data_IF_509091467143
#
_entry.id   IF_509091467143
#
_cell.length_a   1.000
_cell.length_b   1.000
_cell.length_c   1.000
_cell.angle_alpha   90.00
_cell.angle_beta   90.00
_cell.angle_gamma   90.00
#
_symmetry.space_group_name_H-M   'P 1'
#
loop_
_entity.id
_entity.type
_entity.pdbx_description
1 polymer ?
#
# COMPACT_ATOMS: atom_id res chain seq x y z
N UNK A 1 -4.49 8.57 -3.05
CA UNK A 1 -4.29 9.58 -4.31
C UNK A 1 -5.31 11.01 -3.54
N UNK A 2 -5.06 12.32 -4.06
CA UNK A 2 -5.59 13.30 -4.20
C UNK A 2 -5.14 14.46 -4.70
N UNK A 3 -6.48 14.36 -5.62
CA UNK A 3 -6.73 15.67 -6.99
C UNK A 3 -6.60 16.70 -6.31
N UNK A 4 -5.64 18.09 -6.48
CA UNK A 4 -5.70 19.04 -5.28
C UNK A 4 -7.05 19.75 -6.45
N UNK A 5 -7.53 19.49 -7.47
CA UNK A 5 -8.44 20.48 -8.10
C UNK A 5 -9.92 19.96 -7.42
N UNK A 6 -9.89 18.44 -6.78
CA UNK A 6 -11.02 18.38 -5.73
C UNK A 6 -11.30 19.33 -4.89
N UNK A 7 -10.14 19.71 -3.79
CA UNK A 7 -10.16 20.37 -2.71
C UNK A 7 -10.15 22.09 -2.84
N UNK A 8 -9.69 22.61 -4.39
CA UNK A 8 -9.56 24.13 -4.68
C UNK A 8 -10.77 24.73 -4.35
N UNK A 9 -10.32 25.72 -3.40
CA UNK A 9 -11.63 26.59 -3.31
C UNK A 9 -12.13 26.32 -1.69
N UNK A 10 -11.98 24.49 -1.25
CA UNK A 10 -12.60 24.11 -0.18
C UNK A 10 -12.18 24.27 1.13
N UNK A 11 -12.73 24.93 2.39
CA UNK A 11 -11.62 24.69 3.58
C UNK A 11 -11.87 23.37 3.83
N UNK A 12 -10.67 22.81 4.51
CA UNK A 12 -10.32 21.57 5.02
C UNK A 12 -11.58 21.15 6.41
N UNK A 13 -12.29 21.97 6.73
CA UNK A 13 -13.29 21.64 7.70
C UNK A 13 -12.99 20.88 8.97
N UNK A 14 -14.26 20.37 9.76
CA UNK A 14 -13.86 19.84 11.24
C UNK A 14 -12.74 18.63 10.91
N UNK A 15 -11.68 18.07 11.70
CA UNK A 15 -10.40 17.01 11.23
C UNK A 15 -10.44 17.43 10.07
N UNK A 16 -10.00 18.31 9.15
CA UNK A 16 -9.76 18.76 7.97
C UNK A 16 -10.99 17.28 6.85
N UNK A 17 -12.13 17.13 7.31
CA UNK A 17 -12.84 16.42 6.42
C UNK A 17 -13.01 15.95 5.18
N UNK A 18 -12.90 17.33 5.03
CA UNK A 18 -13.81 17.74 3.37
C UNK A 18 -12.34 17.74 2.56
N UNK A 19 -11.20 17.60 3.20
CA UNK A 19 -10.26 17.31 2.41
C UNK A 19 -9.36 15.43 2.49
N UNK A 20 -10.08 15.19 3.51
CA UNK A 20 -9.69 13.71 3.36
C UNK A 20 -10.62 12.77 2.81
N UNK A 21 -11.77 13.19 2.81
CA UNK A 21 -12.75 12.64 1.97
C UNK A 21 -13.15 12.36 0.78
N UNK A 22 -11.94 13.47 -0.13
CA UNK A 22 -11.63 13.58 -1.35
C UNK A 22 -10.23 12.42 -2.32
N UNK A 23 -9.56 11.67 -1.13
CA UNK A 23 -8.54 10.71 -0.88
C UNK A 23 -9.69 9.36 -1.35
N UNK A 24 -8.39 8.95 -2.28
CA UNK A 24 -8.68 7.95 -3.28
C UNK A 24 -7.97 7.02 -2.97
N UNK A 25 -8.14 5.60 -2.55
CA UNK A 25 -7.55 4.37 -2.01
C UNK A 25 -7.50 3.15 -2.90
N UNK A 26 -6.17 2.81 -3.22
CA UNK A 26 -6.10 1.63 -3.87
C UNK A 26 -5.75 0.75 -3.27
N UNK A 27 -5.26 -0.66 -3.77
CA UNK A 27 -4.70 -1.35 -2.76
C UNK A 27 -4.60 -2.76 -4.04
N UNK A 28 -3.56 -3.65 -4.54
CA UNK A 28 -2.59 -3.87 -5.71
C UNK A 28 -2.23 -5.19 -5.06
N UNK A 29 -2.80 -6.33 -5.49
CA UNK A 29 -2.00 -7.94 -5.03
C UNK A 29 -1.13 -8.22 -6.09
N UNK A 30 -0.26 -8.51 -6.51
CA UNK A 30 0.54 -9.20 -7.20
C UNK A 30 0.32 -10.69 -6.97
N UNK A 31 -0.20 -11.50 -8.43
CA UNK A 31 -0.47 -13.04 -8.25
C UNK A 31 0.34 -13.45 -8.04
N UNK A 32 1.32 -13.46 -8.88
CA UNK A 32 2.66 -14.32 -9.10
C UNK A 32 3.17 -14.51 -7.85
N UNK A 33 3.25 -13.70 -6.76
CA UNK A 33 4.04 -13.86 -5.50
C UNK A 33 3.28 -13.64 -4.66
N UNK A 34 1.59 -13.34 -4.62
CA UNK A 34 0.96 -13.24 -3.23
C UNK A 34 0.46 -14.42 -2.71
N UNK A 35 0.89 -15.22 -2.82
CA UNK A 35 1.07 -16.83 -1.84
C UNK A 35 1.92 -16.65 -1.04
N UNK A 36 3.32 -15.78 -1.21
CA UNK A 36 4.40 -15.51 -0.68
C UNK A 36 3.89 -14.74 1.37
N UNK A 37 3.97 -14.77 2.03
CA UNK A 37 3.60 -14.48 3.44
C UNK A 37 4.88 -14.23 4.31
N UNK A 38 5.20 -13.21 5.03
CA UNK A 38 6.50 -12.96 5.45
C UNK A 38 5.57 -13.25 7.07
N UNK A 39 5.15 -14.74 7.45
CA UNK A 39 4.90 -15.05 8.94
C UNK A 39 5.74 -14.49 9.51
N UNK A 40 7.19 -14.21 9.65
CA UNK A 40 7.92 -14.08 10.45
C UNK A 40 8.45 -12.66 10.98
N UNK A 41 7.68 -11.38 10.38
CA UNK A 41 7.51 -10.21 10.59
C UNK A 41 6.39 -9.35 10.35
N UNK A 42 5.50 -10.28 9.98
CA UNK A 42 4.11 -9.45 9.95
C UNK A 42 3.46 -10.90 10.18
N UNK A 43 2.30 -10.68 11.38
CA UNK A 43 1.26 -11.82 11.90
C UNK A 43 -0.26 -11.36 10.63
N UNK A 44 -0.76 -12.15 10.11
CA UNK A 44 -1.15 -12.62 9.19
C UNK A 44 -2.50 -11.54 8.65
N UNK A 45 -2.14 -10.22 8.66
CA UNK A 45 -3.47 -9.30 8.13
C UNK A 45 -3.39 -8.88 6.72
N UNK A 46 -2.31 -9.32 6.13
CA UNK A 46 -2.53 -9.08 4.46
C UNK A 46 -3.33 -9.05 3.65
N UNK A 47 -4.68 -9.27 4.09
CA UNK A 47 -5.57 -9.41 2.93
C UNK A 47 -6.87 -8.31 3.68
N UNK A 48 -6.51 -7.84 4.89
CA UNK A 48 -7.12 -6.47 5.29
C UNK A 48 -7.11 -5.08 4.60
N UNK A 49 -7.90 -4.97 3.96
CA UNK A 49 -7.62 -3.75 3.67
C UNK A 49 -8.29 -3.38 4.12
N UNK A 50 -8.87 -2.03 4.35
CA UNK A 50 -9.49 -0.88 5.34
C UNK A 50 -10.25 -0.22 4.73
N UNK A 51 -9.59 0.16 3.58
CA UNK A 51 -10.48 1.31 2.70
C UNK A 51 -10.98 1.61 1.31
N UNK A 52 -11.22 0.05 1.23
CA UNK A 52 -11.68 -0.54 -0.27
C UNK A 52 -11.61 -2.26 -0.61
N UNK A 53 -11.39 -1.99 -1.29
CA UNK A 53 -10.87 -3.50 -2.52
C UNK A 53 -9.81 -3.94 -2.66
N UNK A 54 -9.26 -5.19 -2.09
CA UNK A 54 -7.78 -5.59 -2.62
C UNK A 54 -8.47 -6.26 -4.08
N UNK A 55 -7.61 -5.24 -4.95
CA UNK A 55 -7.22 -6.27 -6.18
C UNK A 55 -6.38 -6.93 -6.77
N UNK A 56 -6.77 -8.08 -7.12
CA UNK A 56 -5.61 -9.15 -7.93
C UNK A 56 -4.95 -8.92 -9.12
N UNK A 57 -3.52 -8.75 -9.46
CA UNK A 57 -3.28 -8.19 -10.92
C UNK A 57 -1.97 -8.66 -10.98
N UNK A 58 -1.74 -9.14 -12.10
CA UNK A 58 -0.66 -9.21 -12.78
C UNK A 58 0.51 -8.09 -12.64
N UNK A 59 2.14 -8.80 -12.95
CA UNK A 59 2.79 -7.52 -12.68
C UNK A 59 2.82 -6.50 -13.92
N UNK A 60 2.19 -6.74 -15.19
CA UNK A 60 2.07 -5.88 -16.34
C UNK A 60 0.57 -5.09 -16.25
N UNK A 61 -0.20 -5.70 -15.28
CA UNK A 61 -1.84 -4.84 -14.86
C UNK A 61 -1.18 -3.94 -14.02
N UNK A 62 -0.20 -4.33 -13.62
CA UNK A 62 0.08 -3.07 -12.15
C UNK A 62 0.80 -2.25 -12.84
N UNK A 63 1.93 -2.67 -13.77
CA UNK A 63 2.35 -1.78 -14.24
C UNK A 63 1.60 -0.45 -15.32
N UNK A 64 0.58 -1.28 -15.93
CA UNK A 64 -0.35 -0.45 -16.41
C UNK A 64 -1.18 -0.02 -16.05
N UNK A 65 -1.49 -0.26 -14.41
CA UNK A 65 -2.36 1.02 -13.52
C UNK A 65 -1.25 1.91 -13.01
N UNK A 66 -0.36 1.60 -12.80
CA UNK A 66 0.85 2.94 -12.67
C UNK A 66 0.89 3.72 -13.92
N UNK A 67 0.84 3.44 -14.82
CA UNK A 67 1.22 4.16 -15.48
C UNK A 67 0.28 5.18 -16.05
N UNK A 68 -0.98 4.58 -16.31
CA UNK A 68 -2.17 5.11 -16.14
C UNK A 68 -2.85 6.17 -15.23
N UNK A 69 -2.38 5.82 -14.29
CA UNK A 69 -2.61 6.87 -12.85
C UNK A 69 -1.45 8.12 -12.93
N UNK A 70 -0.30 7.82 -13.17
CA UNK A 70 0.62 8.83 -13.67
C UNK A 70 0.48 9.46 -14.72
N UNK A 71 0.06 9.10 -15.92
CA UNK A 71 -0.14 10.12 -17.15
C UNK A 71 -1.11 10.56 -17.09
N UNK A 72 -2.46 11.11 -16.23
CA UNK A 72 -3.69 11.38 -16.37
C UNK A 72 -3.15 12.83 -16.97
N UNK A 73 -3.72 13.16 -17.68
CA UNK A 73 -3.90 14.48 -18.42
C UNK A 73 -4.36 15.71 -17.74
N UNK A 74 -3.68 16.96 -17.58
CA UNK A 74 -4.70 18.34 -17.34
C UNK A 74 -6.33 18.37 -17.99
N UNK A 75 -6.29 18.28 -19.13
CA UNK A 75 -7.13 18.22 -20.17
C UNK A 75 -7.14 17.19 -21.28
N UNK A 76 -8.43 16.39 -21.35
CA UNK A 76 -8.43 15.04 -22.00
C UNK A 76 -7.60 15.49 -23.61
N UNK A 77 -7.80 16.41 -24.08
CA UNK A 77 -7.17 16.76 -25.54
C UNK A 77 -6.26 17.33 -25.23
N UNK A 78 -5.52 18.14 -24.26
CA UNK A 78 -3.74 18.59 -24.53
C UNK A 78 -3.04 17.50 -23.81
N UNK A 79 -1.47 17.66 -24.46
CA UNK A 79 -0.59 16.78 -24.65
C UNK A 79 -0.19 16.53 -23.20
N UNK A 80 -0.40 17.81 -22.31
CA UNK A 80 0.35 17.85 -21.21
C UNK A 80 -0.39 17.02 -19.80
N UNK A 81 0.85 16.37 -19.46
CA UNK A 81 0.36 15.94 -17.92
C UNK A 81 -0.02 16.31 -17.22
N UNK A 82 -1.07 16.07 -16.15
CA UNK A 82 -0.93 16.59 -14.39
C UNK A 82 0.52 16.27 -14.06
N UNK A 83 0.67 17.11 -13.19
CA UNK A 83 2.11 17.52 -12.64
C UNK A 83 1.76 16.58 -11.06
N UNK A 84 2.91 15.46 -10.96
CA UNK A 84 2.36 14.57 -9.58
C UNK A 84 3.34 14.40 -8.75
N UNK A 85 3.14 15.03 -7.25
CA UNK A 85 3.53 14.84 -6.48
C UNK A 85 3.71 13.12 -5.75
N UNK A 86 4.70 12.58 -5.63
CA UNK A 86 4.83 11.60 -5.45
C UNK A 86 5.31 11.43 -3.82
N UNK A 87 4.38 10.71 -2.93
CA UNK A 87 4.20 10.52 -1.27
C UNK A 87 4.56 8.93 -0.90
N UNK A 88 5.41 9.13 -0.29
CA UNK A 88 5.82 8.13 0.67
C UNK A 88 5.93 8.07 2.00
N UNK A 89 6.38 7.05 2.88
CA UNK A 89 7.38 6.93 4.39
C UNK A 89 8.31 6.50 4.11
N UNK A 90 9.13 6.84 3.92
CA UNK A 90 10.53 6.12 4.05
C UNK A 90 11.14 5.84 2.49
N UNK A 91 10.55 6.86 1.29
CA UNK A 91 10.80 6.36 0.22
C UNK A 91 11.83 5.81 -0.52
N UNK A 92 12.93 5.73 0.07
CA UNK A 92 14.22 5.18 0.31
C UNK A 92 14.15 3.55 -0.64
N UNK A 93 14.66 3.14 -1.98
CA UNK A 93 14.38 2.10 -1.84
C UNK A 93 13.23 1.46 -3.17
N UNK A 94 12.04 2.50 -2.62
CA UNK A 94 10.63 2.01 -3.58
C UNK A 94 10.69 2.23 -4.44
N UNK A 95 11.47 3.35 -5.24
CA UNK A 95 11.65 3.90 -6.77
C UNK A 95 12.18 2.68 -7.74
N UNK A 96 13.41 2.24 -6.82
CA UNK A 96 14.43 1.10 -7.18
C UNK A 96 13.30 -0.33 -7.44
N UNK A 97 12.48 -0.57 -6.37
CA UNK A 97 11.87 -1.93 -6.43
C UNK A 97 10.44 -1.93 -7.49
N UNK A 98 9.74 -0.24 -7.55
CA UNK A 98 9.46 0.16 -8.88
C UNK A 98 9.79 -0.26 -10.47
N UNK A 99 10.86 -0.46 -10.69
CA UNK A 99 11.54 -0.62 -11.33
C UNK A 99 12.21 -1.70 -12.33
N UNK A 100 12.32 -2.35 -10.81
CA UNK A 100 13.13 -3.79 -10.97
C UNK A 100 11.80 -4.87 -11.26
N UNK A 101 10.82 -4.46 -10.47
CA UNK A 101 9.93 -5.34 -10.55
C UNK A 101 8.14 -5.17 -11.23
N UNK A 102 8.30 -3.83 -11.27
CA UNK A 102 6.90 -3.44 -12.21
C UNK A 102 7.15 -2.84 -13.63
N UNK A 103 8.96 -2.54 -13.85
CA UNK A 103 8.91 -1.60 -15.53
C UNK A 103 8.72 -0.32 -14.60
N UNK A 104 8.68 0.55 -13.95
CA UNK A 104 7.88 1.77 -13.66
C UNK A 104 8.93 2.91 -13.30
N UNK A 105 9.52 3.31 -13.86
CA UNK A 105 10.17 4.52 -13.94
C UNK A 105 10.10 5.77 -13.31
N UNK A 106 9.78 6.21 -11.92
CA UNK A 106 9.28 7.74 -11.85
C UNK A 106 10.07 8.79 -12.29
N UNK A 107 11.39 8.65 -12.62
CA UNK A 107 12.06 9.40 -12.52
C UNK A 107 11.42 9.95 -14.69
N UNK A 108 11.43 8.68 -15.34
CA UNK A 108 11.29 8.86 -16.70
C UNK A 108 9.87 8.89 -17.02
N UNK A 109 8.48 8.84 -16.59
CA UNK A 109 7.79 9.44 -16.49
C UNK A 109 7.15 10.64 -17.00
N UNK A 110 7.93 11.51 -16.61
CA UNK A 110 7.64 12.97 -17.37
C UNK A 110 6.83 13.80 -16.19
N UNK A 111 5.71 13.28 -15.64
CA UNK A 111 4.50 13.74 -15.21
C UNK A 111 4.92 14.09 -13.11
N UNK A 112 6.03 12.84 -12.81
CA UNK A 112 6.30 13.60 -11.03
C UNK A 112 7.12 14.49 -11.14
N UNK A 113 6.74 15.72 -10.79
CA UNK A 113 7.38 17.22 -10.48
C UNK A 113 8.39 17.07 -9.06
N UNK A 114 7.66 16.04 -7.89
CA UNK A 114 8.55 16.24 -6.71
C UNK A 114 8.50 15.11 -6.04
N UNK A 115 9.27 14.40 -5.20
CA UNK A 115 9.28 13.53 -4.49
C UNK A 115 8.85 13.87 -3.04
N UNK A 116 7.96 13.58 -2.04
CA UNK A 116 7.73 14.49 -0.52
C UNK A 116 8.12 12.76 0.30
N UNK A 117 8.43 12.87 0.99
CA UNK A 117 8.90 12.02 2.39
C UNK A 117 8.14 12.45 3.76
N UNK A 118 6.67 11.59 4.31
CA UNK A 118 6.50 11.95 5.44
C UNK A 118 7.23 11.98 6.58
N UNK A 119 8.56 11.27 6.82
CA UNK A 119 9.66 11.66 7.75
C UNK A 119 10.39 12.60 7.40
N UNK A 120 10.55 13.08 6.86
CA UNK A 120 11.05 14.83 6.62
C UNK A 120 10.46 15.52 6.98
N UNK A 121 9.20 15.65 6.45
CA UNK A 121 8.13 16.59 6.57
C UNK A 121 7.74 16.89 8.47
N UNK A 122 7.64 15.25 8.49
CA UNK A 122 7.40 14.79 10.42
C UNK A 122 8.57 15.78 11.20
N UNK A 123 9.89 15.54 10.59
CA UNK A 123 11.34 16.20 11.30
C UNK A 123 10.84 17.65 11.04
N UNK A 124 10.65 18.66 10.13
CA UNK A 124 10.38 19.82 9.92
C UNK A 124 9.42 20.35 10.69
N UNK A 125 8.34 19.56 10.72
CA UNK A 125 7.15 19.68 11.78
C UNK A 125 7.40 19.67 13.20
N UNK A 126 8.73 18.88 13.30
CA UNK A 126 9.18 19.02 15.04
C UNK A 126 8.41 17.72 15.82
N UNK A 127 7.67 16.73 14.75
CA UNK A 127 7.43 15.38 15.24
C UNK A 127 8.42 14.36 15.14
N UNK A 128 9.04 14.00 16.60
CA UNK A 128 10.01 12.71 16.80
C UNK A 128 9.15 11.50 17.39
N UNK A 129 10.24 10.76 16.71
CA UNK A 129 10.20 9.00 17.37
C UNK A 129 10.98 8.90 18.58
N UNK A 130 10.94 7.79 18.51
CA UNK A 130 12.28 6.97 19.33
C UNK A 130 13.48 7.06 18.71
N UNK A 131 14.20 8.14 18.54
CA UNK A 131 15.19 8.39 17.31
C UNK A 131 15.10 9.30 16.71
N UNK A 132 16.19 9.19 15.42
CA UNK A 132 15.93 10.47 14.69
C UNK A 132 14.79 10.75 13.67
N UNK A 133 14.04 9.32 13.73
CA UNK A 133 13.42 9.03 12.69
C UNK A 133 11.73 8.20 13.11
N UNK A 134 10.54 9.43 12.90
CA UNK A 134 9.26 8.45 13.37
C UNK A 134 8.84 7.82 12.61
N UNK A 135 8.15 6.25 13.01
CA UNK A 135 7.49 5.57 12.18
C UNK A 135 5.61 5.52 11.57
N UNK A 136 5.30 5.37 11.29
CA UNK A 136 4.32 5.72 10.39
C UNK A 136 2.78 5.76 11.66
N UNK A 137 2.89 4.45 12.18
CA UNK A 137 2.12 4.77 13.57
C UNK A 137 2.25 5.33 14.61
N UNK A 138 3.45 5.68 15.37
CA UNK A 138 3.60 7.02 15.84
C UNK A 138 3.37 8.48 15.50
N UNK A 139 3.29 8.42 14.46
CA UNK A 139 3.23 9.97 13.28
C UNK A 139 1.82 10.11 13.79
N UNK A 140 0.62 9.13 13.00
CA UNK A 140 -0.82 9.14 12.82
C UNK A 140 -1.49 9.35 14.48
N UNK A 141 -0.50 8.56 15.07
CA UNK A 141 -0.73 8.76 16.95
C UNK A 141 -1.08 10.63 17.25
N UNK A 142 0.34 11.27 16.41
CA UNK A 142 -0.08 12.46 16.93
C UNK A 142 -1.32 13.21 16.61
N UNK A 143 -2.28 12.62 15.25
CA UNK A 143 -3.34 13.70 14.75
C UNK A 143 -4.55 12.25 15.73
N UNK A 144 -4.12 11.78 16.57
CA UNK A 144 -4.99 10.99 17.05
C UNK A 144 -6.13 9.87 15.88
N UNK A 145 -4.99 9.68 15.48
CA UNK A 145 -5.57 8.17 14.64
C UNK A 145 -4.80 7.17 14.85
N UNK A 146 -5.86 5.99 15.15
CA UNK A 146 -4.87 4.61 15.86
C UNK A 146 -5.26 3.74 14.72
N UNK A 147 -4.02 3.89 13.76
CA UNK A 147 -3.77 3.20 12.77
C UNK A 147 -4.21 1.68 12.53
N UNK A 148 -4.72 0.98 12.04
CA UNK A 148 -5.01 -0.39 11.96
C UNK A 148 -4.43 -1.23 10.61
N UNK A 149 -3.83 -2.82 11.04
CA UNK A 149 -3.37 -3.37 9.61
C UNK A 149 -1.80 -2.72 8.98
N UNK A 150 -1.50 -1.74 9.90
CA UNK A 150 -0.30 -1.28 8.86
C UNK A 150 0.93 -2.43 8.00
N UNK A 151 0.53 -3.65 8.03
CA UNK A 151 1.78 -4.46 7.47
C UNK A 151 0.47 -4.81 5.67
N UNK A 152 -0.30 -4.16 5.87
CA UNK A 152 -1.21 -4.00 4.15
C UNK A 152 -0.22 -2.57 3.80
N UNK A 153 -0.29 -2.69 2.64
CA UNK A 153 0.49 -1.61 1.94
C UNK A 153 -0.48 -0.55 1.43
N UNK A 154 -1.90 -1.26 0.90
CA UNK A 154 -2.68 -0.41 1.08
C UNK A 154 -3.35 0.66 2.12
N UNK A 155 -3.03 -0.12 3.31
CA UNK A 155 -3.37 0.90 4.66
C UNK A 155 -2.09 1.66 4.61
N UNK A 156 -1.16 1.54 4.44
CA UNK A 156 0.18 2.24 4.75
C UNK A 156 0.23 3.39 4.32
N UNK A 157 -0.05 3.20 2.97
CA UNK A 157 -0.63 4.35 1.68
C UNK A 157 -1.31 5.26 2.05
N UNK A 158 -2.69 4.51 2.88
CA UNK A 158 -3.62 5.39 3.14
C UNK A 158 -3.21 6.36 4.65
N UNK A 159 -2.76 5.79 5.49
CA UNK A 159 -2.49 6.77 6.80
C UNK A 159 -1.13 7.28 6.28
N UNK A 160 -0.04 7.08 5.29
CA UNK A 160 0.65 7.99 4.92
C UNK A 160 0.25 9.58 4.66
N UNK A 161 -0.71 9.54 3.20
CA UNK A 161 -1.60 10.27 2.46
C UNK A 161 -2.35 11.08 3.83
N UNK A 162 -3.07 10.97 4.96
CA UNK A 162 -3.82 11.21 5.78
C UNK A 162 -2.88 12.10 6.88
N UNK A 163 -1.67 11.17 6.99
CA UNK A 163 -0.57 12.14 8.03
C UNK A 163 -0.15 13.13 7.78
N UNK A 164 0.52 13.53 6.29
CA UNK A 164 0.48 14.10 5.16
C UNK A 164 -0.29 15.51 4.77
N UNK A 165 -1.51 15.41 4.51
CA UNK A 165 -2.66 15.70 4.52
C UNK A 165 -2.70 16.94 6.02
N UNK A 166 -2.90 15.99 6.74
CA UNK A 166 -3.02 16.51 8.20
C UNK A 166 -1.69 17.47 8.77
N UNK A 167 -0.49 17.27 8.62
CA UNK A 167 0.77 18.28 8.57
C UNK A 167 0.73 19.02 8.10
N UNK A 168 0.30 19.06 6.53
CA UNK A 168 0.48 19.87 5.63
C UNK A 168 -0.21 21.67 5.79
N UNK A 169 -1.75 20.93 6.58
CA UNK A 169 -2.23 22.64 6.91
C UNK A 169 -1.46 23.44 7.58
N UNK A 170 -2.08 24.79 7.42
CA UNK A 170 -1.79 26.01 7.81
C UNK A 170 -2.02 26.35 9.46
N UNK A 171 -1.33 26.83 10.08
CA UNK A 171 -1.55 26.68 11.53
C UNK A 171 -3.16 27.45 11.84
N UNK A 172 -3.75 28.54 10.97
CA UNK A 172 -4.75 28.87 11.09
C UNK A 172 -5.78 27.66 10.07
N UNK A 173 -5.51 27.07 9.19
CA UNK A 173 -6.08 26.14 8.91
C UNK A 173 -6.31 24.80 10.45
N UNK A 174 -5.44 24.86 11.04
CA UNK A 174 -5.39 23.61 12.30
C UNK A 174 -6.42 24.27 13.19
N UNK A 175 -6.51 25.28 13.17
CA UNK A 175 -7.08 26.22 14.40
C UNK A 175 -8.79 26.03 13.87
N UNK A 176 -8.96 26.07 12.92
CA UNK A 176 -10.52 26.20 12.35
C UNK A 176 -11.00 25.18 12.00
N UNK A 177 -9.66 23.64 11.76
CA UNK A 177 -10.51 22.53 11.49
C UNK A 177 -10.53 21.94 12.88
N UNK A 178 -10.45 22.47 14.20
CA UNK A 178 -10.64 22.08 15.39
C UNK A 178 -11.76 21.16 15.48
N UNK A 179 -12.43 20.41 16.11
CA UNK A 179 -13.16 19.74 16.51
C UNK A 179 -13.51 18.64 17.48
N UNK A 180 -14.43 19.04 18.31
CA UNK A 180 -15.07 18.00 19.68
C UNK A 180 -15.18 16.22 18.87
N UNK A 181 -15.25 16.21 18.08
CA UNK A 181 -15.74 15.01 17.26
C UNK A 181 -14.61 14.18 17.07
N UNK A 182 -14.72 12.68 17.68
CA UNK A 182 -13.44 11.73 18.44
C UNK A 182 -12.61 11.70 16.72
N UNK A 183 -11.87 12.03 16.38
CA UNK A 183 -11.46 11.53 14.89
C UNK A 183 -11.51 10.33 14.48
N UNK A 184 -11.60 9.18 15.32
CA UNK A 184 -12.34 7.90 15.22
C UNK A 184 -13.70 7.79 14.38
N UNK A 185 -14.69 8.47 14.75
CA UNK A 185 -15.19 8.55 13.69
C UNK A 185 -15.43 8.73 12.36
N UNK A 186 -14.79 9.71 12.56
CA UNK A 186 -14.31 10.25 10.45
C UNK A 186 -13.37 9.15 10.42
N UNK A 187 -12.56 8.38 11.00
CA UNK A 187 -11.61 7.20 9.98
C UNK A 187 -12.99 6.30 9.70
N UNK A 188 -13.53 5.83 10.84
CA UNK A 188 -14.42 4.82 10.56
C UNK A 188 -15.68 5.61 9.18
N UNK A 189 -15.92 6.71 9.45
CA UNK A 189 -17.28 7.09 7.94
C UNK A 189 -15.75 6.82 6.74
N UNK A 190 -14.70 7.68 6.42
CA UNK A 190 -13.74 7.86 5.32
C UNK A 190 -13.43 6.07 4.98
N UNK A 191 -13.35 5.26 5.54
CA UNK A 191 -13.37 3.86 5.51
C UNK A 191 -14.70 3.09 4.98
N UNK A 192 -15.74 3.70 5.34
CA UNK A 192 -17.17 3.19 4.96
C UNK A 192 -16.92 3.65 3.71
N UNK A 193 -17.12 5.03 3.41
CA UNK A 193 -16.76 5.82 2.21
C UNK A 193 -15.87 5.26 0.69
N UNK A 194 -14.48 4.54 1.47
CA UNK A 194 -13.80 3.89 0.77
C UNK A 194 -14.45 2.78 -0.32
N UNK A 195 -14.69 1.77 1.12
CA UNK A 195 -15.80 0.57 0.82
C UNK A 195 -16.60 0.46 -0.24
N UNK A 196 -17.48 2.05 -0.76
CA UNK A 196 -18.52 2.36 -1.10
C UNK A 196 -18.10 2.41 -2.88
N UNK A 197 -16.76 2.69 -2.82
CA UNK A 197 -16.26 3.24 -4.48
C UNK A 197 -16.33 2.20 -5.20
N UNK A 198 -16.11 2.64 -6.29
CA UNK A 198 -16.77 1.29 -7.24
C UNK A 198 -14.96 0.89 -7.65
N UNK A 199 -14.44 -0.64 -7.20
CA UNK A 199 -13.32 -0.40 -6.78
C UNK A 199 -12.50 -0.75 -8.75
N UNK A 200 -11.19 -0.40 -8.61
CA UNK A 200 -10.49 0.04 -9.73
C UNK A 200 -10.70 -0.70 -10.93
N UNK A 201 -10.95 -0.58 -12.35
CA UNK A 201 -11.25 -1.64 -13.16
C UNK A 201 -9.77 -2.48 -13.60
N UNK A 202 -8.49 -2.66 -13.33
CA UNK A 202 -7.60 -3.29 -13.24
C UNK A 202 -7.92 -4.35 -12.97
N UNK A 203 -7.54 -5.81 -13.48
CA UNK A 203 -7.19 -6.65 -12.35
C UNK A 203 -8.69 -7.09 -11.71
N UNK A 204 -8.42 -8.24 -10.88
CA UNK A 204 -9.87 -9.16 -10.30
C UNK A 204 -9.81 -9.07 -9.24
N UNK A 205 -11.50 -9.60 -8.17
CA UNK A 205 -11.30 -8.62 -7.02
C UNK A 205 -11.41 -10.43 -6.22
N UNK A 206 -11.43 -11.50 -7.16
CA UNK A 206 -11.26 -13.39 -6.36
C UNK A 206 -10.11 -13.83 -7.07
N UNK A 207 -9.52 -14.16 -6.36
CA UNK A 207 -8.39 -15.04 -6.66
C UNK A 207 -7.97 -15.97 -5.64
N UNK A 208 -7.35 -17.25 -6.19
CA UNK A 208 -7.18 -18.03 -5.04
C UNK A 208 -5.47 -18.19 -5.11
N UNK A 209 -5.07 -18.29 -4.00
CA UNK A 209 -3.51 -18.45 -3.88
C UNK A 209 -2.97 -19.74 -3.83
N UNK A 210 -3.53 -20.39 -4.05
CA UNK A 210 -3.38 -22.23 -3.45
C UNK A 210 -3.66 -22.61 -4.69
N UNK A 211 -4.66 -22.53 -5.76
CA UNK A 211 -4.57 -23.17 -7.16
C UNK A 211 -4.30 -22.18 -8.42
N UNK A 212 -4.17 -20.83 -8.44
CA UNK A 212 -3.95 -20.28 -9.02
C UNK A 212 -5.04 -19.52 -10.37
N UNK A 213 -6.41 -19.53 -10.05
CA UNK A 213 -7.28 -19.53 -10.69
C UNK A 213 -8.09 -18.19 -9.96
N UNK A 214 -8.72 -17.40 -10.95
CA UNK A 214 -9.53 -16.23 -10.99
C UNK A 214 -11.19 -16.62 -10.08
N UNK A 215 -11.94 -16.26 -9.77
CA UNK A 215 -13.28 -16.53 -9.35
C UNK A 215 -13.44 -17.28 -7.96
N UNK A 216 -12.61 -17.29 -7.37
CA UNK A 216 -12.88 -17.88 -5.59
C UNK A 216 -11.29 -17.85 -4.89
N UNK A 217 -11.25 -17.82 -3.63
CA UNK A 217 -10.29 -17.39 -2.61
C UNK A 217 -9.67 -18.85 -2.14
N UNK A 218 -8.95 -18.97 -1.29
CA UNK A 218 -8.25 -20.50 -0.81
C UNK A 218 -9.13 -20.67 0.19
N UNK A 219 -9.81 -20.09 1.02
CA UNK A 219 -10.83 -21.17 1.76
C UNK A 219 -11.95 -21.69 0.78
N UNK A 220 -12.24 -21.59 -0.43
CA UNK A 220 -13.37 -21.70 -1.31
C UNK A 220 -13.12 -22.89 -2.36
N UNK A 221 -11.24 -23.03 -2.22
CA UNK A 221 -10.95 -24.02 -3.29
C UNK A 221 -11.28 -25.31 -3.09
N UNK A 222 -11.77 -25.76 -4.21
CA UNK A 222 -11.98 -27.00 -4.30
C UNK A 222 -11.10 -28.06 -5.04
N UNK A 223 -10.00 -27.40 -5.46
CA UNK A 223 -8.52 -28.17 -6.46
C UNK A 223 -8.32 -28.83 -5.57
N UNK A 224 -7.52 -30.03 -6.39
CA UNK A 224 -6.99 -31.12 -5.69
C UNK A 224 -5.82 -30.69 -5.92
N UNK A 225 -4.33 -29.93 -5.76
CA UNK A 225 -3.34 -29.34 -5.65
C UNK A 225 -2.31 -30.65 -4.79
N UNK A 226 -1.21 -30.85 -5.61
CA UNK A 226 -0.18 -31.60 -4.85
C UNK A 226 1.30 -30.69 -5.17
N UNK A 227 2.11 -30.30 -4.54
CA UNK A 227 3.37 -29.76 -4.11
C UNK A 227 4.24 -31.01 -4.33
N UNK A 228 4.89 -31.21 -5.66
CA UNK A 228 5.99 -32.49 -5.93
C UNK A 228 6.87 -32.30 -4.87
N UNK A 229 7.84 -30.94 -4.59
CA UNK A 229 8.80 -30.65 -3.96
C UNK A 229 8.57 -31.06 -2.42
N UNK A 230 7.30 -30.90 -2.32
CA UNK A 230 7.10 -31.38 -0.69
C UNK A 230 6.71 -32.66 -0.28
N UNK A 231 5.97 -33.31 -1.50
CA UNK A 231 5.88 -34.82 -1.50
C UNK A 231 7.01 -35.21 -1.38
N UNK A 232 7.81 -35.40 -2.25
CA UNK A 232 9.33 -35.59 -2.37
C UNK A 232 9.94 -35.70 -1.08
N UNK A 233 10.08 -34.29 -0.60
CA UNK A 233 10.96 -34.48 1.13
C UNK A 233 9.89 -34.62 1.60
N UNK A 234 8.89 -35.24 1.78
CA UNK A 234 7.52 -35.63 3.11
C UNK A 234 7.40 -34.60 4.03
N UNK A 235 7.04 -33.81 3.36
CA UNK A 235 6.91 -32.39 4.29
C UNK A 235 5.31 -32.59 3.95
N UNK A 236 4.74 -31.97 5.72
CA UNK A 236 3.22 -31.62 5.86
C UNK A 236 2.58 -30.97 4.63
N UNK A 237 1.34 -31.01 4.53
CA UNK A 237 0.34 -30.09 4.03
C UNK A 237 1.23 -29.86 2.45
N UNK A 238 1.71 -30.88 1.45
CA UNK A 238 2.21 -31.25 0.61
C UNK A 238 0.78 -30.91 -0.48
N UNK A 239 -0.89 -31.09 -0.05
CA UNK A 239 -2.01 -31.26 -0.81
C UNK A 239 -2.28 -29.35 -0.49
N UNK A 240 -1.98 -28.54 -0.10
CA UNK A 240 -2.57 -27.00 0.22
C UNK A 240 -2.06 -26.57 -0.62
N UNK A 241 -1.12 -26.89 -1.75
CA UNK A 241 -0.90 -25.92 -2.45
C UNK A 241 0.25 -26.30 -3.77
N UNK A 242 -0.14 -25.73 -5.18
CA UNK A 242 0.70 -26.11 -6.31
C UNK A 242 2.23 -25.95 -6.08
N UNK A 243 2.58 -26.74 -6.88
CA UNK A 243 3.85 -26.86 -7.25
C UNK A 243 4.91 -25.57 -7.41
N UNK A 244 4.48 -24.58 -7.98
CA UNK A 244 4.89 -23.56 -8.37
C UNK A 244 4.55 -22.42 -7.00
N UNK A 245 3.71 -22.95 -6.21
CA UNK A 245 3.37 -22.25 -5.11
C UNK A 245 4.52 -22.45 -3.90
N UNK A 246 4.87 -23.08 -4.02
CA UNK A 246 6.09 -23.94 -2.95
C UNK A 246 6.79 -22.21 -2.19
N UNK A 247 6.10 -22.29 -0.92
CA UNK A 247 6.99 -20.97 -0.18
C UNK A 247 7.99 -21.68 0.54
N UNK A 248 8.56 -23.15 0.80
CA UNK A 248 9.65 -23.86 0.77
C UNK A 248 10.77 -22.91 0.20
N UNK A 249 11.72 -22.11 0.39
CA UNK A 249 12.71 -21.79 0.01
C UNK A 249 13.80 -23.54 0.27
N UNK A 250 14.12 -23.71 -0.91
CA UNK A 250 15.81 -24.49 -0.70
C UNK A 250 16.56 -23.75 -0.01
N UNK A 251 16.66 -23.92 1.17
CA UNK A 251 17.52 -23.20 1.52
C UNK A 251 18.95 -24.06 0.59
N UNK A 252 19.41 -23.60 0.02
CA UNK A 252 20.93 -23.76 -1.00
C UNK A 252 21.90 -22.69 0.04
N UNK A 253 21.91 -23.49 1.31
CA UNK A 253 23.45 -23.22 1.98
C UNK A 253 24.74 -24.09 1.15
N UNK A 254 25.42 -23.54 0.22
CA UNK A 254 26.76 -23.73 -0.30
C UNK A 254 27.79 -24.11 0.67
N UNK A 255 27.64 -23.76 1.70
CA UNK A 255 28.55 -24.05 2.54
C UNK A 255 27.86 -23.80 4.47
N UNK A 256 28.56 -24.96 5.00
CA UNK A 256 28.46 -24.77 6.27
C UNK A 256 29.01 -23.52 7.13
N UNK A 257 30.12 -22.89 6.40
CA UNK A 257 30.67 -21.76 6.75
C UNK A 257 30.18 -20.51 6.97
N UNK A 258 29.24 -20.30 5.94
CA UNK A 258 28.06 -18.66 5.52
C UNK A 258 27.18 -18.83 6.89
N UNK A 259 26.69 -20.15 7.46
CA UNK A 259 25.97 -20.33 8.53
C UNK A 259 26.44 -19.24 9.65
N UNK A 260 27.85 -19.60 10.02
CA UNK A 260 28.76 -19.19 10.98
C UNK A 260 29.22 -17.52 10.92
N UNK A 261 29.02 -17.24 9.70
CA UNK A 261 29.46 -15.82 9.58
C UNK A 261 27.99 -14.98 10.17
N UNK A 262 26.96 -14.94 10.24
CA UNK A 262 25.82 -14.39 10.39
C UNK A 262 25.24 -14.20 11.98
N UNK A 263 26.03 -14.96 12.76
CA UNK A 263 25.92 -15.22 14.70
C UNK A 263 27.15 -14.26 15.11
N UNK A 264 28.61 -13.31 13.94
CA UNK A 264 28.82 -12.65 15.23
C UNK A 264 28.69 -10.86 14.21
#
# INVERSE_FOLDING_TARGET
MLDTQDIQGLEPGPNAKNWLDKIWFYHLRIRDHGHMVNTRFCPRNLESFDWGTTKWVTKVEASRALHEVFTERIEPIKPELCPVVFLGHAVHGDSQKLVEHLQFDMTAIGSVVSTLDTRVIASERGYRGRGDKIGLGPLCSRFNISPKHLHNAGNDAAYTMLAAVLMGLTNEQKEAAQSDEPMENLMTSLMAAGKSYKPAAWGVRRFCTRCDRVGHTQPECMAREECSKCKTKGRRGFRNHATHRCTWVERVYESLEELNNIQR
#
